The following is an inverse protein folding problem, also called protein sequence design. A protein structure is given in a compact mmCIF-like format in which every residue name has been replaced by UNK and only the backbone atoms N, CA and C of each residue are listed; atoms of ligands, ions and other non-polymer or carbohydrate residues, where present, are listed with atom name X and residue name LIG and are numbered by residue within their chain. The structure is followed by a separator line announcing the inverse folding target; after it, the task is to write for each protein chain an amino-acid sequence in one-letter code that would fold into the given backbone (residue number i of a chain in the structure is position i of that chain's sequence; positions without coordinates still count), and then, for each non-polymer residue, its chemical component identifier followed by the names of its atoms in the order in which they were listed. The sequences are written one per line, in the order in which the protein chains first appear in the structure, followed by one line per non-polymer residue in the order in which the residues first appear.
data_IF_640308274413
#
_entry.id   IF_640308274413
#
_cell.length_a   1.000
_cell.length_b   1.000
_cell.length_c   1.000
_cell.angle_alpha   90.00
_cell.angle_beta   90.00
_cell.angle_gamma   90.00
#
_symmetry.space_group_name_H-M   'P 1'
#
loop_
_entity.id
_entity.type
_entity.pdbx_description
1 polymer ?
#
# COMPACT_ATOMS: atom_id res chain seq x y z
N UNK A 1 15.81 20.11 -5.06
CA UNK A 1 14.23 19.48 -5.00
C UNK A 1 13.20 19.82 -3.65
N UNK A 2 13.45 21.11 -3.39
CA UNK A 2 12.55 21.28 -2.42
C UNK A 2 11.31 22.41 -3.01
N UNK A 3 11.46 23.18 -4.49
CA UNK A 3 10.50 23.98 -4.76
C UNK A 3 9.53 22.81 -5.49
N UNK A 4 9.61 21.93 -5.64
CA UNK A 4 8.73 20.93 -6.23
C UNK A 4 7.53 20.43 -5.02
N UNK A 5 8.08 20.58 -3.60
CA UNK A 5 7.34 19.65 -2.95
C UNK A 5 6.82 20.79 -2.16
N UNK A 6 7.38 22.17 -2.14
CA UNK A 6 6.55 23.50 -1.78
C UNK A 6 5.30 23.32 -2.59
N UNK A 7 5.46 23.46 -4.11
CA UNK A 7 4.13 23.84 -4.93
C UNK A 7 3.16 22.46 -4.93
N UNK A 8 3.63 21.25 -4.76
CA UNK A 8 2.85 19.99 -4.04
C UNK A 8 1.96 20.71 -2.83
N UNK A 9 2.93 21.42 -1.96
CA UNK A 9 1.92 21.07 -0.42
C UNK A 9 1.28 22.83 -0.75
N UNK A 10 1.40 24.06 -1.46
CA UNK A 10 0.44 25.00 -2.04
C UNK A 10 -1.09 24.50 -2.82
N UNK A 11 -0.55 23.34 -3.58
CA UNK A 11 -1.83 22.70 -4.25
C UNK A 11 -2.86 22.04 -3.01
N UNK A 12 -2.32 22.02 -2.01
CA UNK A 12 -3.07 21.45 -0.59
C UNK A 12 -4.31 22.67 0.16
N UNK A 13 -3.92 24.03 -0.40
CA UNK A 13 -4.66 24.89 0.15
C UNK A 13 -5.57 25.40 -0.58
N UNK A 14 -6.92 24.94 0.07
CA UNK A 14 -7.60 26.31 -0.28
C UNK A 14 -7.40 27.71 0.17
N UNK A 15 -7.15 28.45 -0.71
CA UNK A 15 -6.81 29.57 -0.09
C UNK A 15 -7.69 30.60 0.75
N UNK A 16 -7.25 30.51 1.91
CA UNK A 16 -7.83 31.02 3.36
C UNK A 16 -7.87 30.21 4.31
N UNK A 17 -6.71 29.05 4.81
CA UNK A 17 -6.41 27.96 5.90
C UNK A 17 -5.50 28.62 6.59
N UNK A 18 -4.32 29.27 6.12
CA UNK A 18 -3.26 29.26 6.67
C UNK A 18 -3.15 30.83 7.40
N UNK A 19 -3.13 31.00 8.55
CA UNK A 19 -3.19 32.11 9.06
C UNK A 19 -1.69 33.18 8.72
N UNK A 20 -2.26 34.32 8.42
CA UNK A 20 -1.15 35.45 8.25
C UNK A 20 -0.16 35.72 9.12
N UNK A 21 -0.35 35.03 10.10
CA UNK A 21 0.19 35.18 11.69
C UNK A 21 1.42 34.86 11.47
N UNK A 22 1.25 33.23 11.09
CA UNK A 22 2.70 32.17 10.96
C UNK A 22 4.17 32.73 10.91
N UNK A 23 4.30 33.25 11.53
CA UNK A 23 6.12 33.67 11.37
C UNK A 23 6.98 32.85 11.59
N UNK A 24 7.19 31.58 11.84
CA UNK A 24 8.10 30.98 12.17
C UNK A 24 7.69 29.56 11.61
N UNK A 25 8.75 28.54 11.17
CA UNK A 25 8.39 27.24 10.67
C UNK A 25 7.83 26.33 11.93
N UNK A 26 8.31 26.59 12.95
CA UNK A 26 8.03 25.70 14.40
C UNK A 26 6.46 26.05 14.20
N UNK A 27 5.94 27.45 14.31
CA UNK A 27 4.64 27.93 14.09
C UNK A 27 3.47 26.59 13.02
N UNK A 28 4.13 26.62 12.08
CA UNK A 28 3.82 25.88 10.66
C UNK A 28 3.05 24.73 11.09
N UNK A 29 4.62 23.72 11.79
CA UNK A 29 4.68 22.29 12.13
C UNK A 29 3.69 22.64 13.30
N UNK A 30 3.38 23.26 14.06
CA UNK A 30 2.55 23.64 15.59
C UNK A 30 1.08 23.26 15.01
N UNK A 31 0.75 24.00 13.90
CA UNK A 31 -0.55 24.53 13.44
C UNK A 31 -1.04 23.46 13.16
N UNK A 32 -0.33 22.33 11.90
CA UNK A 32 -0.49 21.69 11.50
C UNK A 32 -0.58 20.17 12.73
N UNK A 33 0.13 19.95 13.41
CA UNK A 33 -0.10 19.14 14.56
C UNK A 33 -1.72 19.23 14.75
N UNK A 34 -2.10 20.82 15.60
CA UNK A 34 -3.63 20.63 16.39
C UNK A 34 -4.29 20.81 15.46
N UNK A 35 -4.26 21.31 13.44
CA UNK A 35 -5.59 20.49 13.26
C UNK A 35 -5.28 19.19 12.96
N UNK A 36 -4.45 18.85 12.88
CA UNK A 36 -4.16 16.88 12.32
C UNK A 36 -5.01 15.94 13.92
N UNK A 37 -4.76 16.70 14.81
CA UNK A 37 -5.26 16.34 16.06
C UNK A 37 -6.40 16.96 16.75
N UNK A 38 -7.22 17.43 15.94
CA UNK A 38 -8.13 18.53 16.46
C UNK A 38 -10.13 16.98 15.84
N UNK A 39 -10.32 16.59 17.03
CA UNK A 39 -11.30 15.75 16.45
C UNK A 39 -12.83 16.78 16.05
N UNK A 40 -12.88 17.84 16.30
CA UNK A 40 -13.92 18.82 15.38
C UNK A 40 -13.81 18.49 14.18
N UNK A 41 -12.64 19.06 13.17
CA UNK A 41 -12.43 18.88 11.78
C UNK A 41 -12.47 17.49 11.49
N UNK A 42 -13.36 17.69 10.27
CA UNK A 42 -13.83 16.55 9.27
C UNK A 42 -12.37 15.25 9.28
N UNK A 43 -12.40 14.59 8.73
CA UNK A 43 -11.30 13.50 8.79
C UNK A 43 -10.40 14.00 7.31
N UNK A 44 -10.72 14.59 6.50
CA UNK A 44 -10.36 15.02 5.62
C UNK A 44 -9.32 16.42 5.34
N UNK A 45 -9.96 17.07 6.22
CA UNK A 45 -9.03 18.09 6.88
C UNK A 45 -7.85 17.82 8.32
N UNK A 46 -7.99 16.64 8.72
CA UNK A 46 -7.50 16.52 9.45
C UNK A 46 -6.21 15.09 9.14
N UNK A 47 -6.96 14.65 7.79
CA UNK A 47 -5.50 14.12 7.25
C UNK A 47 -4.47 14.73 6.37
N UNK A 48 -5.34 16.23 5.53
CA UNK A 48 -4.38 17.32 4.59
C UNK A 48 -3.55 17.86 5.84
N UNK A 49 -4.37 18.54 7.36
CA UNK A 49 -3.08 18.55 7.94
C UNK A 49 -1.78 17.92 8.67
N UNK A 50 -2.50 16.57 8.82
CA UNK A 50 -1.14 15.22 8.84
C UNK A 50 -0.20 15.35 7.62
N UNK A 51 -0.64 15.32 6.73
CA UNK A 51 0.31 15.29 5.58
C UNK A 51 1.22 16.66 5.38
N UNK A 52 0.86 17.48 5.24
CA UNK A 52 1.37 18.93 5.01
C UNK A 52 2.01 19.07 6.79
N UNK A 53 2.35 18.58 7.89
CA UNK A 53 3.03 18.36 9.26
C UNK A 53 4.33 17.30 8.55
N UNK A 54 3.94 16.69 7.36
CA UNK A 54 4.45 14.89 7.52
C UNK A 54 6.02 15.65 6.20
N UNK A 55 4.94 16.41 5.40
CA UNK A 55 5.73 17.23 4.76
C UNK A 55 6.30 18.23 5.03
N UNK A 56 6.40 18.87 5.96
CA UNK A 56 7.19 19.69 6.42
C UNK A 56 8.07 19.99 7.52
N UNK A 57 7.70 18.59 8.53
CA UNK A 57 8.58 18.34 8.88
C UNK A 57 9.86 17.03 8.35
N UNK A 58 9.36 16.67 6.94
CA UNK A 58 10.83 15.92 6.39
C UNK A 58 11.55 16.39 5.85
N UNK A 59 11.03 17.92 5.57
CA UNK A 59 11.98 19.22 4.21
C UNK A 59 12.73 19.93 5.38
N UNK A 60 12.71 19.77 6.76
CA UNK A 60 13.18 20.57 7.53
C UNK A 60 14.26 19.89 8.76
N UNK A 61 14.15 18.19 8.27
CA UNK A 61 14.37 17.30 9.93
C UNK A 61 13.73 17.03 10.87
N UNK A 62 12.88 18.07 11.39
CA UNK A 62 12.49 18.26 12.05
C UNK A 62 12.22 17.07 13.04
N UNK A 63 12.70 17.33 14.31
CA UNK A 63 12.41 16.28 15.69
C UNK A 63 10.71 15.17 15.28
N UNK A 64 9.70 16.31 14.72
CA UNK A 64 8.57 15.45 15.01
C UNK A 64 7.72 14.34 13.87
N UNK A 65 8.79 14.09 12.95
CA UNK A 65 8.58 13.60 11.76
C UNK A 65 8.31 12.15 11.95
N UNK A 66 8.93 11.34 12.97
CA UNK A 66 8.54 10.33 13.36
C UNK A 66 6.87 10.20 14.15
N UNK A 67 6.71 10.96 14.47
CA UNK A 67 4.80 11.29 15.05
C UNK A 67 4.18 12.07 14.09
N UNK A 68 4.71 12.42 12.72
CA UNK A 68 4.02 12.52 11.52
C UNK A 68 3.65 11.88 10.70
N UNK A 69 4.54 10.55 11.31
CA UNK A 69 4.46 9.70 10.07
C UNK A 69 3.58 7.99 10.98
N UNK A 70 3.60 8.00 12.53
CA UNK A 70 2.08 7.84 13.00
C UNK A 70 1.02 8.51 13.10
N UNK A 71 1.23 9.57 12.74
CA UNK A 71 -0.61 9.82 12.68
C UNK A 71 -0.55 10.61 11.32
N UNK A 72 0.23 10.18 10.27
CA UNK A 72 -0.55 10.04 8.90
C UNK A 72 -0.67 8.43 8.70
N UNK A 73 -0.11 7.63 9.55
CA UNK A 73 -0.40 5.74 9.22
C UNK A 73 -1.88 5.48 10.20
N UNK A 74 -1.95 6.36 11.18
CA UNK A 74 -3.29 6.53 11.71
C UNK A 74 -5.00 6.74 10.81
N UNK A 75 -4.60 8.13 10.71
CA UNK A 75 -5.27 8.24 9.27
C UNK A 75 -6.04 7.71 8.60
N UNK A 76 -4.85 6.58 8.43
CA UNK A 76 -5.64 5.32 7.11
C UNK A 76 -6.49 4.31 7.71
N UNK A 77 -6.09 4.30 9.13
CA UNK A 77 -7.52 3.12 9.67
C UNK A 77 -8.97 3.96 9.22
N UNK A 78 -9.09 5.21 9.46
CA UNK A 78 -9.89 6.48 9.56
C UNK A 78 -10.48 7.02 7.84
N UNK A 79 -9.27 6.54 7.32
CA UNK A 79 -9.42 7.33 5.32
C UNK A 79 -10.11 5.60 4.72
N UNK A 80 -9.71 4.58 5.81
CA UNK A 80 -10.41 3.28 5.60
C UNK A 80 -11.59 3.04 4.59
N UNK A 81 -11.86 3.01 3.31
CA UNK A 81 -12.59 2.34 2.28
C UNK A 81 -13.89 2.63 2.47
N UNK A 82 -14.52 3.54 3.58
CA UNK A 82 -15.75 3.96 3.82
C UNK A 82 -16.79 4.73 2.80
N UNK A 83 -16.28 6.00 2.41
CA UNK A 83 -16.77 7.16 1.93
C UNK A 83 -16.11 7.59 0.58
N UNK A 84 -15.62 7.54 0.23
CA UNK A 84 -14.45 8.08 -1.25
C UNK A 84 -15.03 7.20 -2.36
N UNK A 85 -15.38 7.87 -3.39
CA UNK A 85 -15.27 7.19 -4.66
C UNK A 85 -14.13 7.22 -5.14
N UNK A 86 -13.77 5.56 -6.13
CA UNK A 86 -12.45 5.80 -6.38
C UNK A 86 -11.48 6.74 -6.77
N UNK A 87 -11.87 7.71 -6.95
CA UNK A 87 -11.27 8.59 -7.84
C UNK A 87 -10.57 9.72 -6.67
N UNK A 88 -11.73 10.34 -5.47
CA UNK A 88 -11.02 10.73 -4.51
C UNK A 88 -10.18 10.22 -3.87
N UNK A 89 -10.32 8.79 -3.96
CA UNK A 89 -9.31 7.69 -2.82
C UNK A 89 -8.00 7.86 -4.00
N UNK A 90 -7.77 8.07 -5.03
CA UNK A 90 -6.84 7.51 -6.29
C UNK A 90 -5.97 9.13 -5.87
N UNK A 91 -7.39 10.36 -5.52
CA UNK A 91 -6.31 11.65 -5.87
C UNK A 91 -5.62 12.28 -4.04
N UNK A 92 -6.30 11.13 -3.13
CA UNK A 92 -5.42 11.12 -2.21
C UNK A 92 -4.02 10.42 -1.75
N UNK A 93 -4.07 9.07 -2.58
CA UNK A 93 -2.99 8.71 -2.67
C UNK A 93 -1.64 9.33 -3.90
N UNK A 94 -2.27 9.64 -4.60
CA UNK A 94 -1.01 10.59 -5.87
C UNK A 94 -0.95 11.94 -4.85
N UNK A 95 -1.39 12.23 -3.81
CA UNK A 95 -0.72 13.08 -2.92
C UNK A 95 0.39 12.61 -1.99
N UNK A 96 0.60 11.09 -1.80
CA UNK A 96 1.07 10.68 -0.89
C UNK A 96 2.80 10.28 -1.54
N UNK A 97 3.63 10.52 -1.00
CA UNK A 97 5.35 10.14 -1.23
C UNK A 97 5.13 8.27 -1.44
N UNK A 98 5.36 8.39 -2.66
CA UNK A 98 5.65 7.03 -3.40
C UNK A 98 6.74 6.22 -2.78
N UNK A 99 7.28 6.49 -1.35
CA UNK A 99 7.86 5.63 -0.43
C UNK A 99 7.71 5.74 0.85
N UNK A 100 6.31 6.49 1.24
CA UNK A 100 6.37 6.91 2.32
C UNK A 100 6.28 5.73 3.27
N UNK A 101 5.82 4.55 2.91
CA UNK A 101 6.40 3.28 3.70
C UNK A 101 7.60 3.09 4.28
N UNK A 102 8.55 3.18 3.50
CA UNK A 102 10.01 2.49 3.56
C UNK A 102 10.80 3.58 4.15
N UNK A 103 10.01 5.37 4.29
CA UNK A 103 10.96 6.41 5.01
C UNK A 103 10.33 5.87 6.15
N UNK A 104 8.72 5.88 6.59
CA UNK A 104 8.13 5.92 7.78
C UNK A 104 8.91 4.95 9.10
N UNK A 105 9.47 3.71 7.86
CA UNK A 105 9.71 2.56 8.48
C UNK A 105 11.32 3.32 9.18
N UNK A 106 12.39 3.53 8.01
CA UNK A 106 13.57 3.65 8.16
C UNK A 106 13.95 4.91 8.93
N UNK A 107 12.80 5.77 9.80
CA UNK A 107 12.69 7.15 10.83
C UNK A 107 12.73 6.00 11.68
N UNK A 108 11.37 5.30 11.95
CA UNK A 108 11.10 4.65 13.25
C UNK A 108 12.69 3.68 13.42
N UNK A 109 13.63 2.74 12.61
CA UNK A 109 15.05 2.04 12.72
C UNK A 109 15.94 2.67 13.47
N UNK A 110 15.72 4.55 13.02
CA UNK A 110 16.87 5.41 13.09
C UNK A 110 17.11 5.49 14.76
N UNK A 111 15.29 5.40 15.16
CA UNK A 111 15.17 5.44 16.65
C UNK A 111 14.97 4.46 17.22
N UNK A 112 15.83 3.54 17.10
CA UNK A 112 15.94 2.16 17.36
C UNK A 112 14.33 1.39 17.60
N UNK A 113 13.12 1.78 17.05
CA UNK A 113 11.82 1.56 17.53
C UNK A 113 11.22 0.51 16.43
N UNK A 114 12.43 -0.84 16.62
CA UNK A 114 11.97 -1.88 15.45
C UNK A 114 10.54 -2.30 15.25
N UNK A 115 9.44 -2.53 16.24
CA UNK A 115 8.32 -3.39 16.15
C UNK A 115 7.40 -1.78 15.43
N UNK A 116 7.37 -0.49 15.74
CA UNK A 116 7.05 0.63 15.21
C UNK A 116 7.42 0.87 13.91
N UNK A 117 9.12 0.53 13.06
CA UNK A 117 9.38 0.09 11.83
C UNK A 117 8.51 -0.79 11.34
N UNK A 118 8.07 -1.67 11.86
CA UNK A 118 7.31 -2.97 10.95
C UNK A 118 5.74 -2.58 10.85
N UNK A 119 5.25 -2.16 11.98
CA UNK A 119 3.89 -1.88 12.02
C UNK A 119 3.55 -0.35 10.72
N UNK A 120 4.62 0.64 11.05
CA UNK A 120 4.45 1.20 9.91
C UNK A 120 4.49 1.21 8.75
N UNK A 121 5.63 0.35 8.30
CA UNK A 121 5.62 -0.08 7.03
C UNK A 121 4.41 -0.69 6.58
N UNK A 122 3.61 -1.76 7.37
CA UNK A 122 2.61 -2.32 7.37
C UNK A 122 1.54 -1.38 6.65
N UNK A 123 1.49 -0.64 7.52
CA UNK A 123 -0.21 0.11 7.45
C UNK A 123 0.55 0.94 6.37
N UNK A 124 1.50 1.21 6.14
CA UNK A 124 1.61 3.17 4.77
C UNK A 124 1.71 1.79 3.73
N UNK A 125 2.17 1.00 3.59
CA UNK A 125 2.42 0.10 2.54
C UNK A 125 0.95 -0.23 1.87
N UNK A 126 0.03 -0.49 3.18
CA UNK A 126 -1.43 -0.72 3.21
C UNK A 126 -2.24 0.51 2.16
N UNK A 127 -0.97 1.32 2.04
CA UNK A 127 -1.48 2.27 0.82
C UNK A 127 -1.34 2.05 -0.60
N UNK A 128 -0.39 1.47 -0.62
CA UNK A 128 0.48 0.61 -2.08
C UNK A 128 -0.77 -0.34 -2.50
N UNK A 129 -2.07 -0.40 -1.99
CA UNK A 129 -3.22 -1.49 -2.62
C UNK A 129 -3.68 -0.29 -3.87
N UNK A 130 -2.87 -0.61 -4.78
CA UNK A 130 -2.90 -0.73 -6.03
C UNK A 130 -4.09 -1.75 -6.50
N UNK A 131 -4.39 -2.36 -5.66
CA UNK A 131 -5.85 -3.39 -5.41
C UNK A 131 -6.90 -3.26 -4.29
N UNK A 132 -6.66 -2.04 -4.02
CA UNK A 132 -7.93 -1.71 -3.25
C UNK A 132 -9.17 -1.72 -4.39
N UNK A 133 -8.72 -1.48 -5.48
CA UNK A 133 -9.19 -1.42 -7.04
C UNK A 133 -9.82 -2.55 -7.71
N UNK A 134 -9.49 -3.76 -6.56
CA UNK A 134 -10.14 -5.17 -7.51
C UNK A 134 -10.88 -6.19 -6.91
N UNK A 135 -10.60 -6.42 -5.49
CA UNK A 135 -11.56 -7.19 -4.97
C UNK A 135 -11.69 -7.01 -3.11
N UNK A 136 -13.15 -7.08 -3.19
CA UNK A 136 -13.71 -6.90 -1.72
C UNK A 136 -12.37 -7.55 -0.12
N UNK A 137 -12.85 -6.96 1.22
CA UNK A 137 -12.33 -7.89 1.98
C UNK A 137 -12.17 -9.18 1.70
N UNK A 138 -10.78 -9.58 2.29
CA UNK A 138 -11.06 -11.49 2.63
C UNK A 138 -12.64 -11.96 3.21
N UNK A 139 -12.95 -12.74 2.11
CA UNK A 139 -14.54 -12.84 2.12
C UNK A 139 -14.25 -13.83 2.94
N UNK A 140 -13.61 -14.35 3.63
CA UNK A 140 -13.66 -15.32 4.64
C UNK A 140 -13.99 -14.93 6.15
N UNK A 141 -13.90 -13.83 6.57
CA UNK A 141 -13.89 -13.54 7.74
C UNK A 141 -15.31 -12.81 7.94
N UNK A 142 -15.48 -12.00 6.91
CA UNK A 142 -16.63 -11.80 6.42
C UNK A 142 -17.67 -12.82 6.77
N UNK A 143 -17.73 -13.88 6.03
CA UNK A 143 -18.71 -14.67 5.79
C UNK A 143 -19.08 -15.74 7.02
N UNK A 144 -17.93 -16.13 7.76
CA UNK A 144 -17.82 -16.96 8.98
C UNK A 144 -18.73 -15.23 9.96
N UNK A 145 -18.20 -14.21 9.75
CA UNK A 145 -19.09 -13.08 10.59
C UNK A 145 -20.95 -13.53 10.14
N UNK A 146 -21.03 -13.21 8.83
CA UNK A 146 -22.46 -13.88 8.19
C UNK A 146 -23.22 -15.52 9.32
N UNK A 147 -22.24 -16.20 9.35
CA UNK A 147 -22.61 -17.49 9.59
C UNK A 147 -22.79 -17.39 11.29
N UNK A 148 -21.97 -17.12 11.55
CA UNK A 148 -21.82 -16.67 13.44
C UNK A 148 -22.43 -15.20 13.67
N UNK A 149 -22.64 -14.32 13.14
CA UNK A 149 -23.57 -13.45 13.79
C UNK A 149 -24.52 -12.65 12.40
N UNK A 150 -25.31 -13.47 11.56
CA UNK A 150 -26.42 -12.36 10.93
C UNK A 150 -26.79 -11.31 10.99
N UNK A 151 -26.84 -10.89 11.87
CA UNK A 151 -27.32 -9.62 12.33
C UNK A 151 -26.45 -8.49 12.21
N UNK A 152 -25.15 -8.89 12.60
CA UNK A 152 -23.92 -7.87 12.25
C UNK A 152 -23.30 -8.38 10.80
N UNK A 153 -23.34 -9.31 10.47
CA UNK A 153 -22.26 -9.61 9.21
C UNK A 153 -23.59 -9.60 7.70
N UNK A 154 -24.39 -9.84 8.08
CA UNK A 154 -25.70 -9.19 6.71
C UNK A 154 -24.97 -7.54 6.52
N UNK A 155 -25.93 -7.17 7.38
CA UNK A 155 -26.10 -5.54 7.03
C UNK A 155 -24.15 -4.98 6.62
N UNK A 156 -23.10 -5.41 7.50
CA UNK A 156 -21.83 -5.13 7.21
C UNK A 156 -21.50 -5.89 5.51
N UNK A 157 -21.81 -6.62 5.01
CA UNK A 157 -21.29 -6.99 3.80
C UNK A 157 -22.13 -6.30 2.96
N UNK A 158 -23.79 -5.93 3.14
CA UNK A 158 -24.22 -5.55 2.52
C UNK A 158 -23.51 -3.62 1.92
N UNK A 159 -23.16 -3.31 3.03
CA UNK A 159 -22.86 -1.67 3.22
C UNK A 159 -21.39 -1.77 2.42
N UNK A 160 -20.62 -2.65 2.61
CA UNK A 160 -19.22 -3.11 1.93
C UNK A 160 -19.28 -2.94 0.39
N UNK A 161 -20.32 -3.75 -0.05
CA UNK A 161 -20.78 -4.10 -1.31
C UNK A 161 -21.29 -2.74 -1.75
N UNK A 162 -22.15 -1.74 -1.24
CA UNK A 162 -22.38 -0.57 -1.86
C UNK A 162 -21.27 0.57 -2.03
N UNK A 163 -20.52 0.27 -0.95
CA UNK A 163 -19.18 1.54 -0.66
C UNK A 163 -18.19 0.79 -2.03
N UNK A 164 -18.16 -0.53 -2.39
CA UNK A 164 -17.57 -1.02 -3.80
C UNK A 164 -17.90 -0.64 -4.76
N UNK A 165 -19.59 -0.61 -4.63
CA UNK A 165 -20.52 -0.46 -5.96
C UNK A 165 -20.46 0.97 -6.75
N UNK A 166 -20.70 1.69 -5.60
CA UNK A 166 -20.22 3.21 -5.70
C UNK A 166 -18.98 3.93 -5.89
N UNK A 167 -18.48 2.91 -5.61
CA UNK A 167 -16.53 3.52 -5.88
C UNK A 167 -16.60 2.95 -7.69
N UNK A 168 -17.21 1.78 -7.88
CA UNK A 168 -17.01 1.70 -9.16
C UNK A 168 -18.10 1.65 -10.42
N UNK A 169 -19.30 2.63 -9.79
CA UNK A 169 -19.83 2.48 -11.20
C UNK A 169 -20.33 3.61 -11.88
N UNK A 170 -19.79 4.84 -11.19
CA UNK A 170 -19.96 6.33 -12.12
C UNK A 170 -18.88 6.49 -13.37
N UNK A 171 -17.98 6.17 -13.83
CA UNK A 171 -16.44 6.73 -14.38
C UNK A 171 -16.42 5.71 -15.44
N UNK A 172 -16.22 4.30 -15.52
CA UNK A 172 -15.68 3.45 -16.67
C UNK A 172 -16.76 3.09 -17.88
N UNK A 173 -17.95 3.59 -17.99
CA UNK A 173 -19.33 3.30 -19.03
C UNK A 173 -19.58 4.83 -19.73
N UNK A 174 -19.12 6.11 -18.90
CA UNK A 174 -20.08 6.62 -19.53
C UNK A 174 -18.41 8.15 -20.48
N UNK A 175 -18.40 8.54 -21.08
CA UNK A 175 -17.73 9.29 -21.87
C UNK A 175 -18.17 11.05 -21.19
N UNK A 176 -19.06 10.44 -20.12
CA UNK A 176 -19.77 12.54 -19.91
C UNK A 176 -19.30 12.16 -18.50
N UNK A 177 -18.42 13.52 -18.12
CA UNK A 177 -18.13 14.18 -17.30
C UNK A 177 -19.66 14.78 -16.41
N UNK A 178 -20.14 13.72 -15.50
CA UNK A 178 -21.33 13.79 -15.08
C UNK A 178 -20.35 14.39 -13.67
N UNK A 179 -21.10 15.37 -13.04
CA UNK A 179 -20.37 16.06 -11.77
C UNK A 179 -21.24 15.31 -10.83
N UNK A 180 -20.59 15.07 -9.83
CA UNK A 180 -21.18 14.47 -8.77
C UNK A 180 -21.78 15.08 -7.86
N UNK A 181 -23.56 14.56 -7.73
CA UNK A 181 -24.04 15.69 -6.99
C UNK A 181 -23.77 15.83 -5.37
N UNK A 182 -23.90 16.56 -5.12
CA UNK A 182 -23.57 16.55 -3.35
C UNK A 182 -24.46 15.73 -2.61
N UNK A 183 -25.55 15.37 -3.33
CA UNK A 183 -26.40 14.28 -2.59
C UNK A 183 -25.97 13.04 -2.84
N UNK A 184 -25.11 12.96 -3.87
CA UNK A 184 -24.52 11.16 -3.80
C UNK A 184 -23.38 10.97 -2.97
N UNK A 185 -22.50 12.35 -2.96
CA UNK A 185 -21.55 12.47 -1.72
C UNK A 185 -21.66 12.38 -0.52
N UNK A 186 -23.31 12.70 -0.17
CA UNK A 186 -23.57 13.46 1.23
C UNK A 186 -24.25 11.40 1.52
N UNK A 187 -24.55 10.92 0.44
CA UNK A 187 -24.94 9.18 0.92
C UNK A 187 -24.38 8.74 0.93
N UNK A 188 -23.09 8.20 -0.26
CA UNK A 188 -21.91 8.05 0.50
C UNK A 188 -21.05 7.87 1.85
N UNK A 189 -21.03 9.53 2.15
CA UNK A 189 -20.62 9.14 3.66
C UNK A 189 -21.43 9.01 4.60
N UNK A 190 -22.04 9.02 4.74
CA UNK A 190 -23.89 8.29 5.27
C UNK A 190 -23.22 6.64 5.42
N UNK A 191 -23.32 5.98 4.24
CA UNK A 191 -23.09 4.33 4.26
C UNK A 191 -21.21 4.40 4.95
N UNK A 192 -20.67 5.43 4.83
CA UNK A 192 -19.38 5.43 5.40
C UNK A 192 -19.76 5.16 7.17
N UNK A 193 -20.03 6.28 7.48
CA UNK A 193 -20.38 6.25 9.08
C UNK A 193 -20.62 5.06 9.06
N UNK A 194 -22.05 4.24 8.69
CA UNK A 194 -22.92 3.49 9.11
C UNK A 194 -21.93 2.28 9.09
N UNK A 195 -20.87 2.03 8.30
CA UNK A 195 -20.18 1.17 8.40
C UNK A 195 -19.27 1.27 9.38
N UNK A 196 -18.41 2.11 9.19
CA UNK A 196 -17.96 2.41 10.76
C UNK A 196 -18.39 1.83 11.89
N UNK A 197 -19.63 2.12 12.18
CA UNK A 197 -20.34 2.47 13.49
C UNK A 197 -20.10 0.89 13.75
N UNK A 198 -20.67 -0.03 12.63
CA UNK A 198 -20.71 -1.59 12.97
C UNK A 198 -19.58 -2.52 12.47
N UNK A 199 -18.77 -1.74 12.00
CA UNK A 199 -17.44 -2.22 12.55
C UNK A 199 -16.92 -2.58 14.32
N UNK A 200 -17.01 -1.19 14.39
CA UNK A 200 -16.77 -0.39 16.15
C UNK A 200 -17.96 -1.51 17.17
N UNK A 201 -19.10 -2.06 16.47
CA UNK A 201 -19.86 -2.45 17.28
C UNK A 201 -19.47 -4.30 17.14
N UNK A 202 -18.95 -4.85 15.75
CA UNK A 202 -18.76 -6.20 16.18
C UNK A 202 -17.08 -6.40 16.86
N UNK A 203 -16.65 -5.51 16.65
CA UNK A 203 -15.02 -5.29 17.65
C UNK A 203 -15.51 -5.55 19.49
N UNK A 204 -16.70 -4.76 19.82
CA UNK A 204 -16.67 -4.67 20.78
C UNK A 204 -17.95 -5.63 21.17
N UNK A 205 -18.54 -6.53 20.99
CA UNK A 205 -20.05 -7.77 20.73
C UNK A 205 -19.80 -9.05 20.17
N UNK A 206 -18.83 -8.96 19.56
CA UNK A 206 -18.14 -10.54 19.22
C UNK A 206 -16.78 -11.17 19.86
N UNK A 207 -16.85 -12.12 20.34
CA UNK A 207 -15.71 -12.34 20.57
C UNK A 207 -14.64 -12.80 20.06
N UNK A 208 -13.03 -12.63 19.98
CA UNK A 208 -12.22 -12.66 18.95
C UNK A 208 -12.32 -12.25 17.76
N UNK A 209 -12.77 -11.12 17.44
CA UNK A 209 -13.27 -10.23 16.52
C UNK A 209 -12.60 -8.88 17.20
N UNK A 210 -11.92 -8.69 18.48
CA UNK A 210 -11.52 -7.48 18.91
C UNK A 210 -10.64 -6.66 17.80
N UNK A 211 -9.82 -7.11 16.99
CA UNK A 211 -9.03 -6.26 16.05
C UNK A 211 -9.82 -7.10 14.71
N UNK A 212 -10.83 -7.01 14.08
CA UNK A 212 -11.36 -7.45 12.92
C UNK A 212 -11.47 -5.96 11.89
N UNK A 213 -11.27 -6.54 10.62
CA UNK A 213 -10.61 -5.24 9.96
C UNK A 213 -9.64 -4.36 9.94
N UNK A 214 -8.76 -4.70 11.33
CA UNK A 214 -7.14 -4.32 11.77
C UNK A 214 -6.73 -4.76 12.51
N UNK A 215 -5.95 -5.88 11.74
CA UNK A 215 -5.01 -7.01 12.04
C UNK A 215 -3.78 -6.03 12.41
N UNK A 216 -3.30 -6.33 13.69
CA UNK A 216 -1.99 -5.89 14.11
C UNK A 216 -1.02 -6.91 13.30
N UNK A 217 -0.10 -5.69 12.85
CA UNK A 217 1.23 -6.48 11.89
C UNK A 217 1.87 -7.21 13.03
N UNK A 218 1.97 -6.85 14.04
CA UNK A 218 3.13 -7.51 15.27
C UNK A 218 2.36 -8.29 16.04
N UNK A 219 0.93 -8.14 16.40
CA UNK A 219 0.69 -10.13 16.42
C UNK A 219 0.59 -10.90 15.39
N UNK A 220 0.60 -10.74 14.29
CA UNK A 220 0.61 -11.28 12.93
C UNK A 220 1.38 -11.73 13.05
N UNK A 221 3.15 -11.13 12.59
CA UNK A 221 4.01 -11.35 12.53
C UNK A 221 4.73 -12.23 13.85
N UNK A 222 4.29 -12.27 15.16
CA UNK A 222 4.69 -12.84 16.18
C UNK A 222 3.84 -14.44 15.90
N UNK A 223 3.01 -14.38 15.45
CA UNK A 223 2.10 -15.55 15.03
C UNK A 223 2.69 -16.57 14.02
N UNK A 224 2.95 -15.95 12.36
CA UNK A 224 3.98 -16.40 11.71
C UNK A 224 4.95 -17.16 12.38
N UNK A 225 6.19 -16.37 13.27
CA UNK A 225 7.45 -16.06 13.83
C UNK A 225 7.48 -17.98 14.56
N UNK A 226 5.94 -18.25 14.79
CA UNK A 226 5.77 -19.42 15.94
C UNK A 226 6.24 -20.74 14.77
N UNK A 227 5.76 -20.81 13.70
CA UNK A 227 6.15 -21.42 12.22
C UNK A 227 7.41 -21.50 12.01
N UNK A 228 8.14 -20.19 11.66
CA UNK A 228 8.91 -19.71 10.37
C UNK A 228 10.12 -18.31 10.36
N UNK A 229 10.90 -17.98 10.92
CA UNK A 229 11.45 -16.60 10.88
C UNK A 229 10.46 -15.58 9.86
N UNK A 230 10.04 -14.42 10.36
CA UNK A 230 9.55 -13.13 9.76
C UNK A 230 10.69 -12.47 9.46
N UNK A 231 11.17 -12.06 7.92
CA UNK A 231 12.35 -11.09 7.92
C UNK A 231 11.64 -9.94 6.99
N UNK A 232 11.51 -8.87 7.38
CA UNK A 232 11.06 -7.68 6.98
C UNK A 232 12.47 -6.70 5.96
N UNK A 233 12.43 -6.12 4.96
CA UNK A 233 13.27 -5.60 4.23
C UNK A 233 12.88 -4.38 4.18
N UNK A 234 13.56 -2.95 4.41
CA UNK A 234 13.38 -1.63 4.34
C UNK A 234 14.49 -1.64 3.64
N UNK A 235 14.59 -1.24 2.11
CA UNK A 235 15.57 -0.19 1.30
C UNK A 235 15.99 1.23 1.96
N UNK A 236 16.88 1.48 1.93
CA UNK A 236 17.72 3.08 1.96
C UNK A 236 18.39 3.68 0.66
N UNK A 237 18.85 4.37 0.50
CA UNK A 237 19.74 5.02 -0.36
C UNK A 237 20.75 4.40 -0.84
N UNK A 238 21.75 3.51 0.33
CA UNK A 238 22.72 2.78 -0.23
C UNK A 238 23.16 1.66 0.63
N UNK A 239 21.86 1.21 1.48
CA UNK A 239 21.87 0.37 1.92
C UNK A 239 20.31 -0.52 2.45
N UNK A 240 20.45 -1.65 2.73
CA UNK A 240 18.92 -2.33 2.88
C UNK A 240 19.19 -2.78 4.42
N UNK A 241 17.94 -2.31 5.22
CA UNK A 241 18.05 -2.28 6.47
C UNK A 241 17.26 -3.66 6.62
N UNK A 242 17.61 -5.11 7.27
CA UNK A 242 17.17 -5.95 7.71
C UNK A 242 16.90 -6.51 9.06
N UNK A 243 15.14 -6.25 9.02
CA UNK A 243 14.47 -6.36 10.75
C UNK A 243 13.58 -7.97 10.68
N UNK A 244 14.35 -8.73 11.41
CA UNK A 244 13.93 -10.40 11.75
C UNK A 244 13.42 -10.51 13.21
N UNK A 245 12.40 -11.22 13.20
CA UNK A 245 11.61 -11.75 14.07
C UNK A 245 12.10 -13.57 13.85
N UNK A 246 13.05 -13.73 14.82
CA UNK A 246 13.08 -14.95 14.97
C UNK A 246 11.98 -16.37 15.23
N UNK A 247 12.63 -17.89 14.83
CA UNK A 247 11.42 -18.28 15.67
C UNK A 247 11.04 -18.29 16.75
N UNK A 248 9.98 -18.43 16.95
CA UNK A 248 9.57 -18.28 18.62
C UNK A 248 10.16 -17.02 19.60
N UNK A 249 10.66 -15.84 19.03
CA UNK A 249 11.06 -15.03 19.62
C UNK A 249 10.19 -13.63 20.09
N UNK A 250 10.44 -13.14 21.00
CA UNK A 250 9.20 -12.47 21.05
C UNK A 250 10.05 -10.52 20.41
N UNK A 251 11.37 -10.49 20.26
CA UNK A 251 12.06 -9.49 20.17
C UNK A 251 12.30 -9.28 18.54
N UNK A 252 12.39 -7.89 18.22
CA UNK A 252 12.94 -8.23 16.15
C UNK A 252 14.44 -7.84 16.69
N UNK A 253 15.10 -8.55 15.86
CA UNK A 253 16.77 -8.26 15.42
C UNK A 253 16.88 -7.31 14.26
N UNK A 254 17.81 -6.58 14.49
CA UNK A 254 18.14 -5.68 13.16
C UNK A 254 19.46 -5.80 12.50
N UNK A 255 19.92 -5.54 10.99
CA UNK A 255 21.12 -5.68 10.37
C UNK A 255 20.95 -4.65 9.27
N UNK A 256 22.24 -4.09 8.82
CA UNK A 256 22.26 -3.23 7.72
C UNK A 256 23.23 -4.16 6.83
N UNK A 257 22.53 -4.00 5.51
CA UNK A 257 23.51 -4.66 4.52
C UNK A 257 23.76 -3.07 3.40
N UNK A 258 25.14 -3.02 3.17
CA UNK A 258 25.31 -1.60 1.93
C UNK A 258 25.18 -2.65 0.79
N UNK A 259 25.49 -1.76 -0.45
CA UNK A 259 25.64 -2.24 -1.40
C UNK A 259 23.80 -2.27 -2.40
N UNK A 260 23.25 -2.46 -1.63
CA UNK A 260 21.82 -2.86 -2.12
C UNK A 260 21.10 -1.43 -1.54
N UNK A 261 21.14 -0.44 -2.30
CA UNK A 261 20.24 0.76 -2.36
C UNK A 261 18.95 0.83 -3.65
N UNK A 262 17.94 1.39 -2.74
CA UNK A 262 16.49 1.77 -3.31
C UNK A 262 16.38 1.79 -4.79
N UNK A 263 17.62 2.56 -5.22
CA UNK A 263 18.15 2.79 -7.07
C UNK A 263 18.43 1.49 -7.61
N UNK A 264 19.61 1.05 -6.98
CA UNK A 264 19.75 -0.40 -7.47
C UNK A 264 18.51 -1.69 -7.31
N UNK A 265 17.54 -1.72 -6.61
CA UNK A 265 17.07 -2.63 -6.41
C UNK A 265 15.53 -2.22 -7.54
N UNK A 266 15.33 -0.77 -7.44
CA UNK A 266 14.76 -0.33 -8.58
C UNK A 266 14.67 -0.54 -9.88
N UNK A 267 16.06 -0.56 -10.54
CA UNK A 267 16.68 -0.97 -11.52
C UNK A 267 16.39 -2.49 -11.90
N UNK A 268 16.86 -3.36 -10.67
CA UNK A 268 16.86 -4.67 -10.89
C UNK A 268 15.79 -5.17 -11.28
N UNK A 269 14.57 -4.78 -9.90
CA UNK A 269 12.95 -4.73 -10.29
C UNK A 269 12.50 -4.62 -11.91
N UNK A 270 13.02 -3.36 -12.90
CA UNK A 270 12.63 -3.55 -13.99
C UNK A 270 13.13 -4.40 -14.67
N UNK A 271 14.61 -4.39 -14.67
CA UNK A 271 15.28 -6.17 -15.63
C UNK A 271 14.55 -7.34 -15.43
N UNK A 272 13.69 -7.46 -14.38
CA UNK A 272 12.97 -8.67 -14.03
C UNK A 272 11.79 -8.69 -14.85
N UNK A 273 10.83 -7.42 -14.92
CA UNK A 273 9.72 -7.35 -15.09
C UNK A 273 10.08 -7.20 -16.84
N UNK A 274 11.18 -6.39 -17.35
CA UNK A 274 11.13 -6.40 -19.14
C UNK A 274 11.65 -7.59 -19.31
N UNK A 275 12.32 -8.66 -18.71
CA UNK A 275 12.72 -10.17 -18.78
C UNK A 275 11.21 -11.10 -18.57
N UNK A 276 10.92 -10.95 -18.21
CA UNK A 276 9.46 -12.04 -17.30
C UNK A 276 8.66 -11.60 -19.03
N UNK A 277 8.30 -10.00 -19.26
CA UNK A 277 7.43 -9.53 -20.16
C UNK A 277 7.96 -10.21 -21.47
N UNK A 278 9.37 -10.15 -22.19
CA UNK A 278 10.03 -10.67 -23.15
C UNK A 278 9.43 -12.08 -23.55
N UNK A 279 9.41 -13.01 -22.30
CA UNK A 279 8.81 -14.22 -22.47
C UNK A 279 8.18 -14.48 -22.36
N UNK A 280 6.98 -13.89 -22.98
CA UNK A 280 5.62 -14.21 -23.22
C UNK A 280 4.76 -14.18 -22.20
N UNK A 281 5.25 -14.30 -20.56
CA UNK A 281 4.79 -14.47 -19.65
C UNK A 281 4.20 -13.42 -19.19
N UNK A 282 3.33 -12.68 -19.28
CA UNK A 282 2.50 -11.72 -18.82
C UNK A 282 2.75 -11.87 -17.13
N UNK A 283 4.17 -10.86 -16.26
CA UNK A 283 4.10 -10.82 -15.23
C UNK A 283 2.88 -10.68 -14.38
N UNK A 284 2.41 -12.20 -13.62
CA UNK A 284 1.05 -11.29 -12.56
C UNK A 284 1.70 -10.21 -12.08
N UNK A 285 1.38 -8.82 -11.98
CA UNK A 285 2.20 -7.59 -12.15
C UNK A 285 2.03 -6.95 -13.14
N UNK A 286 1.94 -5.52 -12.44
CA UNK A 286 0.92 -4.05 -12.48
C UNK A 286 0.71 -3.77 -13.50
N UNK A 287 1.21 -4.07 -15.06
CA UNK A 287 1.93 -3.39 -16.42
C UNK A 287 1.11 -4.57 -17.70
N UNK A 288 0.39 -5.97 -17.23
CA UNK A 288 0.23 -6.41 -18.17
C UNK A 288 -1.07 -6.02 -18.89
N UNK A 289 -2.05 -5.29 -18.42
CA UNK A 289 -2.75 -4.56 -19.50
C UNK A 289 -2.52 -3.17 -20.17
N UNK A 290 -1.43 -2.51 -20.26
CA UNK A 290 -1.08 -1.52 -20.73
C UNK A 290 -0.78 -1.95 -22.03
N UNK A 291 -0.31 -3.10 -22.52
CA UNK A 291 0.04 -3.89 -23.63
C UNK A 291 -1.36 -4.38 -24.46
N UNK A 292 -2.14 -4.37 -23.92
CA UNK A 292 -3.87 -4.61 -25.15
C UNK A 292 -4.34 -3.32 -25.16
N UNK A 293 -4.13 -2.44 -26.73
CA UNK A 293 -4.44 -1.66 -26.76
C UNK A 293 -5.54 -0.96 -27.35
N UNK A 294 -5.87 0.20 -26.53
CA UNK A 294 -7.34 0.85 -27.22
C UNK A 294 -7.49 2.16 -27.10
N UNK A 295 -6.27 3.06 -27.36
CA UNK A 295 -6.40 4.37 -27.77
C UNK A 295 -5.63 4.42 -29.06
N UNK A 296 -6.37 3.90 -30.33
CA UNK A 296 -6.40 4.80 -31.66
C UNK A 296 -7.18 5.55 -31.91
N UNK A 297 -7.48 6.47 -32.45
CA UNK A 297 -7.84 7.64 -33.08
C UNK A 297 -8.82 6.81 -34.17
N UNK A 298 -10.17 6.96 -34.11
CA UNK A 298 -11.01 6.85 -35.84
C UNK A 298 -12.33 7.77 -35.36
N UNK A 299 -11.91 9.07 -36.14
CA UNK A 299 -13.02 10.04 -36.59
C UNK A 299 -13.53 9.32 -38.02
N UNK A 300 -14.06 8.19 -37.69
CA UNK A 300 -14.87 8.37 -39.46
C UNK A 300 -15.65 7.10 -38.80
N UNK A 301 -17.16 8.15 -39.38
CA UNK A 301 -18.40 7.13 -39.36
C UNK A 301 -18.68 6.54 -40.68
N UNK A 302 -18.61 4.92 -41.04
CA UNK A 302 -19.76 4.61 -41.32
C UNK A 302 -19.31 3.24 -41.35
N UNK A 303 -20.41 2.18 -41.55
CA UNK A 303 -21.29 1.12 -42.28
C UNK A 303 -20.62 -0.04 -41.42
N UNK A 304 -21.50 -0.88 -41.09
CA UNK A 304 -21.84 -2.13 -41.36
C UNK A 304 -20.58 -3.44 -41.51
N UNK A 305 -20.24 -4.42 -40.67
CA UNK A 305 -19.90 -5.83 -40.42
C UNK A 305 -19.69 -6.47 -39.51
N UNK A 306 -20.41 -7.24 -38.35
CA UNK A 306 -19.38 -8.74 -37.54
C UNK A 306 -18.49 -9.30 -37.94
N UNK A 307 -17.39 -8.77 -37.52
CA UNK A 307 -16.30 -9.17 -37.90
C UNK A 307 -15.68 -10.49 -36.30
N UNK A 308 -16.28 -11.84 -36.57
CA UNK A 308 -15.56 -12.57 -35.65
C UNK A 308 -14.18 -12.34 -35.08
N UNK A 309 -14.26 -12.10 -33.46
CA UNK A 309 -12.97 -11.64 -32.71
C UNK A 309 -12.48 -12.88 -33.06
N UNK A 310 -11.57 -13.34 -33.76
CA UNK A 310 -10.47 -15.18 -33.38
C UNK A 310 -9.63 -14.98 -32.18
N UNK A 311 -10.06 -15.04 -30.92
CA UNK A 311 -8.47 -15.45 -30.31
C UNK A 311 -7.65 -16.46 -30.71
N UNK A 312 -6.93 -15.67 -31.48
CA UNK A 312 -5.50 -16.67 -32.12
C UNK A 312 -4.68 -16.33 -30.55
N UNK A 313 -3.73 -17.50 -29.88
CA UNK A 313 -3.21 -17.57 -29.48
C UNK A 313 -1.69 -17.26 -29.75
N UNK A 314 -0.96 -16.33 -29.20
CA UNK A 314 0.15 -16.02 -29.64
C UNK A 314 1.21 -16.99 -29.53
N UNK A 315 1.95 -17.05 -30.63
CA UNK A 315 2.94 -18.49 -30.60
C UNK A 315 3.40 -17.76 -29.00
N UNK A 316 4.23 -19.21 -28.13
CA UNK A 316 4.96 -18.88 -27.27
C UNK A 316 6.63 -19.16 -27.59
N UNK A 317 7.09 -17.84 -27.36
CA UNK A 317 8.53 -17.79 -27.57
C UNK A 317 9.40 -18.16 -26.69
N UNK A 318 10.21 -19.35 -27.10
CA UNK A 318 11.34 -19.67 -25.79
C UNK A 318 11.86 -18.54 -25.60
N UNK A 319 12.46 -18.44 -24.32
CA UNK A 319 13.09 -17.36 -23.86
C UNK A 319 14.61 -17.44 -24.59
N UNK A 320 14.91 -16.44 -24.85
CA UNK A 320 16.20 -16.00 -25.71
C UNK A 320 17.09 -16.28 -24.32
N UNK A 321 18.38 -16.95 -25.23
CA UNK A 321 19.53 -17.33 -23.84
C UNK A 321 20.34 -16.27 -23.19
N UNK A 322 20.45 -14.85 -23.60
CA UNK A 322 20.38 -13.61 -22.96
C UNK A 322 19.32 -13.46 -22.14
N UNK A 323 17.84 -13.83 -22.14
CA UNK A 323 17.08 -13.41 -20.72
C UNK A 323 17.36 -14.31 -19.89
N UNK A 324 17.74 -15.35 -19.98
CA UNK A 324 18.06 -16.27 -19.29
C UNK A 324 19.44 -16.10 -18.70
N UNK A 325 20.87 -15.63 -19.05
CA UNK A 325 21.88 -14.96 -18.14
C UNK A 325 21.37 -13.45 -17.52
N UNK A 326 20.94 -12.62 -18.37
CA UNK A 326 20.78 -11.46 -17.08
C UNK A 326 19.61 -11.60 -16.24
N UNK A 327 18.87 -13.02 -15.76
CA UNK A 327 18.46 -13.29 -14.75
C UNK A 327 18.69 -13.69 -14.04
N UNK A 328 20.29 -14.98 -14.36
CA UNK A 328 20.66 -15.41 -13.40
C UNK A 328 22.31 -14.42 -13.31
N UNK A 329 22.28 -13.62 -13.63
CA UNK A 329 23.12 -12.45 -13.22
C UNK A 329 22.23 -11.83 -12.08
N UNK A 330 20.87 -11.28 -12.11
CA UNK A 330 19.93 -10.40 -11.12
C UNK A 330 20.07 -10.94 -9.78
N UNK A 331 19.73 -12.73 -10.35
CA UNK A 331 19.77 -13.57 -9.33
C UNK A 331 20.69 -14.25 -7.77
N UNK A 332 21.87 -14.17 -9.10
CA UNK A 332 23.40 -14.11 -8.10
C UNK A 332 23.76 -12.63 -7.39
N UNK A 333 23.46 -11.75 -8.18
CA UNK A 333 23.49 -10.43 -7.16
C UNK A 333 22.69 -9.98 -6.11
N UNK A 334 21.35 -10.91 -5.60
CA UNK A 334 20.78 -10.71 -4.97
C UNK A 334 20.70 -12.04 -3.88
N UNK A 335 21.65 -13.02 -4.39
CA UNK A 335 21.89 -14.27 -3.24
C UNK A 335 23.32 -13.69 -2.96
N UNK A 336 24.60 -12.63 -3.54
CA UNK A 336 25.50 -12.29 -3.19
C UNK A 336 25.66 -11.64 -1.84
N UNK A 337 24.23 -10.53 -2.24
CA UNK A 337 24.71 -9.83 -0.90
C UNK A 337 23.01 -10.01 0.05
N UNK A 338 21.99 -9.88 -0.26
CA UNK A 338 20.87 -10.14 0.89
C UNK A 338 20.61 -12.11 0.82
N UNK A 339 20.95 -12.84 0.19
CA UNK A 339 21.13 -13.85 0.51
C UNK A 339 21.92 -14.70 1.16
N UNK A 340 23.14 -14.36 1.16
CA UNK A 340 23.80 -14.37 2.43
C UNK A 340 23.86 -13.85 3.21
N UNK A 341 23.53 -12.33 3.75
CA UNK A 341 23.48 -11.82 4.75
C UNK A 341 22.44 -12.48 5.24
N UNK A 342 21.43 -12.82 4.78
CA UNK A 342 19.98 -13.76 5.65
C UNK A 342 20.10 -15.01 6.16
N UNK A 343 21.14 -15.75 5.40
CA UNK A 343 21.98 -17.09 5.33
C UNK A 343 22.64 -17.20 6.92
N UNK A 344 23.43 -16.30 7.21
CA UNK A 344 24.14 -15.83 7.84
C UNK A 344 23.46 -15.66 9.53
N UNK A 345 22.76 -14.36 9.42
CA UNK A 345 22.05 -13.64 10.31
C UNK A 345 20.66 -14.74 10.73
N UNK A 346 20.40 -15.57 10.27
CA UNK A 346 19.27 -16.45 10.40
C UNK A 346 20.07 -17.98 10.94
N UNK A 347 21.49 -18.04 10.84
CA UNK A 347 22.10 -19.09 11.19
C UNK A 347 21.55 -20.56 10.45
N UNK A 348 20.69 -20.28 9.49
CA UNK A 348 20.16 -21.53 8.58
C UNK A 348 21.40 -22.73 8.14
N UNK A 349 21.63 -23.31 9.06
CA UNK A 349 22.40 -24.62 8.72
C UNK A 349 22.03 -25.41 7.40
N UNK A 350 22.82 -25.44 6.71
CA UNK A 350 22.20 -26.08 4.99
C UNK A 350 21.26 -27.57 5.33
N UNK A 351 21.34 -27.90 6.35
CA UNK A 351 20.70 -29.39 6.32
C UNK A 351 18.85 -29.43 6.61
N UNK A 352 18.85 -27.87 6.27
CA UNK A 352 17.03 -27.85 6.42
C UNK A 352 16.66 -27.44 4.37
N UNK A 353 17.84 -27.72 3.57
CA UNK A 353 17.53 -27.08 1.98
C UNK A 353 17.48 -28.56 1.07
N UNK A 354 17.69 -29.88 2.20
CA UNK A 354 17.83 -31.13 1.34
C UNK A 354 16.69 -32.18 1.85
N UNK A 355 15.39 -31.86 2.19
CA UNK A 355 14.18 -32.89 2.02
C UNK A 355 13.14 -32.36 0.86
N UNK A 356 13.32 -32.15 -0.41
CA UNK A 356 12.51 -32.27 -1.26
C UNK A 356 13.41 -32.84 -2.68
N UNK A 357 13.83 -34.39 -2.29
CA UNK A 357 14.56 -34.77 -3.54
C UNK A 357 14.43 -36.16 -3.37
N UNK A 358 13.39 -36.41 -3.26
CA UNK A 358 12.62 -38.37 -3.20
C UNK A 358 11.83 -38.13 -4.45
N UNK A 359 12.09 -38.14 -5.85
CA UNK A 359 11.18 -38.27 -6.93
C UNK A 359 12.03 -39.82 -7.15
N UNK A 360 11.16 -41.07 -6.69
CA UNK A 360 11.66 -42.28 -6.69
C UNK A 360 11.83 -42.77 -8.75
N UNK A 361 13.33 -43.44 -8.90
CA UNK A 361 13.39 -43.94 -10.18
C UNK A 361 11.78 -44.33 -11.26
#
# INVERSE_FOLDING_TARGET
MGEAAEKRALVLIQPGTVPEDLKSLSSYITHFQQCAADPSLSPDHQFNASLLWLLTAREHNDPTLLLAYQHIASTFDQLGLLGFDLWARQRILDRLPTDLATSAARCAIQHNRLELAVSLLDKCRGLSWRQMLRTLPSTDEIDHLVESYPGLGVPLRGYLRALHIGSMSNRAKSNRSQEITQQEIDAHLEIARDTASLIAQVRKSVPGYEDFMNPDPIKHARTLAQAAPVVVLVPDTASTHIVVLRKGAVDFEYRCVEGLGTEVLQDMAKKIKDAISASGRLARGPNAEEAGGLYNNVNDVSSEAPTERKFAPKPFKRSDETTQDELNHLLSTLWSTIGIAMKDFLSLQASQLHKSGDIKK
#
